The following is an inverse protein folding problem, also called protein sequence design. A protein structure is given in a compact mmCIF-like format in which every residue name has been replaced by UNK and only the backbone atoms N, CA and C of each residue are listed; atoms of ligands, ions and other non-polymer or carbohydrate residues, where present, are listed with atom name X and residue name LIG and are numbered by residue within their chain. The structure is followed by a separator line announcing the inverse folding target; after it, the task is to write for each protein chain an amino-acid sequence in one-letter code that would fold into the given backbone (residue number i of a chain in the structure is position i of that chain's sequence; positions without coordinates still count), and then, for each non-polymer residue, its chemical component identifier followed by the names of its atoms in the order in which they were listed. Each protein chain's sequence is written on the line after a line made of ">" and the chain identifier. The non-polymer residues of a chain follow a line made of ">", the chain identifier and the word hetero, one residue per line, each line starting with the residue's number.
data_IF_388603066299
#
_entry.id   IF_388603066299
#
_cell.length_a   1.000
_cell.length_b   1.000
_cell.length_c   1.000
_cell.angle_alpha   90.00
_cell.angle_beta   90.00
_cell.angle_gamma   90.00
#
_symmetry.space_group_name_H-M   'P 1'
#
loop_
_entity.id
_entity.type
_entity.pdbx_description
1 polymer ?
#
# COMPACT_ATOMS: atom_id res chain seq x y z
N UNK A 1 -13.36 8.54 22.80
CA UNK A 1 -14.33 8.35 21.78
C UNK A 1 -13.35 7.43 20.51
N UNK A 2 -13.45 5.81 20.63
CA UNK A 2 -12.58 5.20 19.25
C UNK A 2 -13.32 5.32 18.66
N UNK A 3 -12.79 5.96 17.81
CA UNK A 3 -13.11 5.91 15.81
C UNK A 3 -13.16 4.38 15.83
N UNK A 4 -13.88 3.48 15.06
CA UNK A 4 -14.02 2.40 15.05
C UNK A 4 -13.48 2.29 13.49
N UNK A 5 -12.16 2.77 12.65
CA UNK A 5 -12.12 2.34 11.87
C UNK A 5 -11.76 1.03 11.24
N UNK A 6 -13.10 0.63 10.44
CA UNK A 6 -13.73 -0.51 9.59
C UNK A 6 -12.43 -1.11 8.58
N UNK A 7 -12.12 -0.36 8.22
CA UNK A 7 -10.88 -0.68 7.42
C UNK A 7 -9.59 -0.98 7.60
N UNK A 8 -8.97 -1.46 7.50
CA UNK A 8 -7.74 -1.80 7.90
C UNK A 8 -6.36 -1.84 6.63
N UNK A 9 -6.55 -2.07 5.60
CA UNK A 9 -6.52 -1.43 4.05
C UNK A 9 -6.90 -1.13 3.11
N UNK A 10 -6.59 -0.31 2.25
CA UNK A 10 -7.21 -0.30 1.00
C UNK A 10 -6.25 -0.36 -0.25
N UNK A 11 -6.41 -1.28 -1.12
CA UNK A 11 -5.88 -0.95 -2.48
C UNK A 11 -5.95 -0.02 -3.35
N UNK A 12 -5.47 0.66 -4.07
CA UNK A 12 -5.31 1.15 -5.19
C UNK A 12 -4.98 0.56 -6.81
N UNK A 13 -5.19 0.84 -7.62
CA UNK A 13 -4.90 0.48 -9.22
C UNK A 13 -5.01 1.79 -9.73
N UNK A 14 -4.30 1.46 -10.58
CA UNK A 14 -4.09 2.39 -12.02
C UNK A 14 -4.90 1.49 -13.26
N UNK A 15 -5.63 2.22 -13.15
CA UNK A 15 -6.54 1.85 -14.31
C UNK A 15 -6.81 2.28 -15.96
N UNK A 16 -6.47 1.34 -16.90
CA UNK A 16 -6.26 2.22 -17.94
C UNK A 16 -5.18 3.24 -18.49
N UNK A 17 -3.94 2.62 -17.79
CA UNK A 17 -3.19 4.13 -17.46
C UNK A 17 -3.37 5.41 -16.95
N UNK A 18 -4.71 6.21 -16.68
CA UNK A 18 -4.90 7.20 -16.39
C UNK A 18 -6.01 7.37 -15.25
N UNK A 19 -6.21 6.51 -14.78
CA UNK A 19 -7.13 6.74 -13.42
C UNK A 19 -6.89 5.66 -12.05
N UNK A 20 -6.42 6.73 -11.31
CA UNK A 20 -6.39 5.60 -9.78
C UNK A 20 -7.66 5.28 -9.44
N UNK A 21 -8.16 4.04 -9.41
CA UNK A 21 -9.47 3.66 -8.40
C UNK A 21 -9.14 2.46 -7.44
N UNK A 22 -9.92 2.35 -6.24
CA UNK A 22 -10.06 1.66 -5.39
C UNK A 22 -10.14 0.62 -5.97
N UNK A 23 -8.79 -0.78 -5.79
CA UNK A 23 -9.25 -1.96 -6.01
C UNK A 23 -9.46 -2.81 -5.22
N UNK A 24 -9.87 -2.41 -4.09
CA UNK A 24 -9.80 -2.97 -2.72
C UNK A 24 -9.84 -2.87 -1.61
N UNK A 25 -11.10 -2.49 -0.56
CA UNK A 25 -11.25 -2.42 0.67
C UNK A 25 -10.86 -3.57 1.71
N UNK A 26 -10.64 -3.70 3.12
CA UNK A 26 -10.43 -4.84 3.98
C UNK A 26 -10.24 -4.61 5.11
N UNK A 27 -10.72 -5.76 6.02
CA UNK A 27 -10.14 -5.49 7.78
C UNK A 27 -9.14 -6.91 7.28
N UNK A 28 -7.67 -6.44 8.39
CA UNK A 28 -6.44 -6.12 8.71
C UNK A 28 -5.85 -7.70 8.29
N UNK A 29 -6.37 -8.67 7.53
CA UNK A 29 -5.45 -9.52 6.44
C UNK A 29 -4.96 -8.80 5.21
N UNK A 30 -3.77 -8.91 5.28
CA UNK A 30 -2.75 -7.71 4.07
C UNK A 30 -2.73 -9.25 2.98
N UNK A 31 -2.83 -10.10 3.73
CA UNK A 31 -2.70 -11.59 2.79
C UNK A 31 -3.26 -11.62 1.68
N UNK A 32 -4.79 -11.18 1.77
CA UNK A 32 -5.36 -11.96 0.65
C UNK A 32 -5.76 -11.58 -0.80
N UNK A 33 -5.02 -9.85 -1.32
CA UNK A 33 -4.82 -9.45 -2.47
C UNK A 33 -3.56 -9.79 -2.83
N UNK A 34 -2.63 -11.32 -2.52
CA UNK A 34 -2.03 -12.04 -3.42
C UNK A 34 -1.78 -12.77 -4.37
N UNK A 35 -2.87 -12.26 -5.29
CA UNK A 35 -3.21 -13.55 -6.63
C UNK A 35 -3.29 -12.31 -8.09
N UNK A 36 -2.71 -11.39 -8.14
CA UNK A 36 -3.13 -10.83 -8.82
C UNK A 36 -1.34 -10.30 -9.45
N UNK A 37 -0.67 -11.09 -10.77
CA UNK A 37 0.85 -10.22 -11.14
C UNK A 37 0.70 -8.91 -11.76
N UNK A 38 0.29 -7.94 -11.06
CA UNK A 38 -0.08 -6.47 -11.25
C UNK A 38 0.26 -5.31 -10.33
N UNK A 39 0.45 -4.82 -10.80
CA UNK A 39 1.20 -3.28 -9.78
C UNK A 39 -0.13 -3.10 -9.20
N UNK A 40 0.31 -2.45 -7.53
CA UNK A 40 -1.17 -2.11 -7.10
C UNK A 40 -0.30 -0.89 -6.08
N UNK A 41 -1.26 -0.42 -5.23
CA UNK A 41 -0.88 0.50 -4.12
C UNK A 41 -1.26 0.10 -2.95
N UNK A 42 -0.70 0.21 -2.01
CA UNK A 42 -1.49 -0.05 -0.22
C UNK A 42 -1.35 0.83 0.47
N UNK A 43 -2.39 1.28 0.52
CA UNK A 43 -2.27 2.15 2.03
C UNK A 43 -3.01 1.10 3.24
N UNK A 44 -2.20 0.67 4.16
CA UNK A 44 -2.02 0.72 5.65
C UNK A 44 -2.22 1.55 6.96
N UNK A 45 -3.43 0.92 7.44
CA UNK A 45 -3.71 1.83 9.00
C UNK A 45 -2.72 1.26 10.26
N UNK A 46 -1.32 1.55 10.23
CA UNK A 46 -0.65 0.84 11.26
C UNK A 46 -1.15 1.11 13.18
N UNK A 47 -1.50 0.26 13.45
CA UNK A 47 -1.93 0.50 14.69
C UNK A 47 -0.94 -0.37 16.10
N UNK A 48 -0.11 -0.06 16.85
CA UNK A 48 0.60 -0.85 17.86
C UNK A 48 0.04 -0.40 18.86
N UNK A 49 -0.07 -1.61 20.01
CA UNK A 49 -0.48 -0.85 21.28
C UNK A 49 0.73 -0.11 22.01
N UNK A 50 -0.23 1.02 22.68
CA UNK A 50 1.04 2.11 23.17
C UNK A 50 1.67 2.94 22.11
N UNK A 51 1.02 2.92 21.37
CA UNK A 51 1.74 4.08 19.80
C UNK A 51 0.25 4.47 19.35
N UNK A 52 0.75 5.96 18.80
CA UNK A 52 -0.01 6.86 17.82
C UNK A 52 -0.26 5.84 16.67
N UNK A 53 -1.41 5.37 15.93
CA UNK A 53 -1.48 5.33 14.56
C UNK A 53 -1.24 5.83 13.44
N UNK A 54 -0.66 5.32 12.42
CA UNK A 54 -0.40 6.24 11.41
C UNK A 54 -0.16 5.42 10.02
N UNK A 55 -0.20 6.07 9.07
CA UNK A 55 -0.19 5.50 7.66
C UNK A 55 0.53 5.07 7.21
N UNK A 56 0.82 3.78 6.72
CA UNK A 56 1.91 3.28 5.53
C UNK A 56 1.34 3.11 4.15
N UNK A 57 2.63 3.47 3.66
CA UNK A 57 2.11 3.49 2.13
C UNK A 57 2.98 2.61 1.66
N UNK A 58 2.53 1.98 0.76
CA UNK A 58 3.05 0.27 -0.06
C UNK A 58 3.28 0.38 -1.67
N UNK A 59 3.96 0.51 -2.19
CA UNK A 59 3.68 0.62 -3.23
C UNK A 59 4.46 -0.96 -3.87
N UNK A 60 3.84 -1.72 -5.03
CA UNK A 60 4.05 -2.98 -5.30
C UNK A 60 3.86 -2.98 -6.56
N UNK A 61 5.44 -3.12 -7.14
CA UNK A 61 5.34 -2.95 -8.78
C UNK A 61 6.67 -5.03 -8.93
N UNK A 62 5.56 -5.74 -9.28
CA UNK A 62 6.55 -7.25 -9.03
C UNK A 62 7.58 -6.48 -9.75
N UNK A 63 8.82 -7.34 -10.32
CA UNK A 63 9.28 -7.65 -11.35
C UNK A 63 9.08 -8.49 -12.63
N UNK A 64 7.81 -8.98 -12.31
CA UNK A 64 7.49 -10.01 -13.28
C UNK A 64 6.60 -9.25 -14.62
N UNK A 65 6.17 -7.52 -14.52
CA UNK A 65 5.25 -6.99 -15.36
C UNK A 65 6.06 -5.97 -16.51
N UNK A 66 5.32 -5.36 -17.19
CA UNK A 66 5.90 -4.90 -17.97
C UNK A 66 6.15 -3.33 -17.24
N UNK A 67 7.28 -2.93 -18.50
CA UNK A 67 8.39 -1.81 -17.99
C UNK A 67 7.44 -0.57 -18.45
N UNK A 68 6.62 -0.66 -19.01
CA UNK A 68 5.40 0.70 -19.41
C UNK A 68 5.02 0.98 -18.17
N UNK A 69 4.05 -0.32 -17.46
CA UNK A 69 3.38 -0.24 -16.21
C UNK A 69 4.48 -0.29 -15.04
N UNK A 70 5.74 -0.28 -14.73
CA UNK A 70 6.47 0.05 -13.83
C UNK A 70 6.48 1.79 -13.84
N UNK A 71 6.84 2.02 -14.98
CA UNK A 71 6.54 3.49 -15.37
C UNK A 71 5.74 4.70 -15.16
N UNK A 72 4.79 3.88 -15.13
CA UNK A 72 3.22 4.96 -15.14
C UNK A 72 2.99 4.62 -13.39
N UNK A 73 3.46 3.77 -12.35
CA UNK A 73 3.22 3.48 -11.21
C UNK A 73 4.46 3.86 -10.45
N UNK A 74 5.40 4.51 -11.20
CA UNK A 74 6.71 5.37 -10.46
C UNK A 74 6.09 6.29 -10.83
N UNK A 75 5.68 7.10 -11.61
CA UNK A 75 5.50 8.65 -11.70
C UNK A 75 3.93 8.90 -11.26
N UNK A 76 3.47 8.26 -10.79
CA UNK A 76 2.27 8.52 -10.61
C UNK A 76 2.14 8.34 -8.61
N UNK A 77 3.10 7.93 -8.42
CA UNK A 77 3.40 6.90 -6.44
C UNK A 77 3.65 8.80 -5.84
N UNK A 78 3.73 10.02 -6.44
CA UNK A 78 4.37 10.90 -5.93
C UNK A 78 2.40 12.14 -5.85
N UNK A 79 1.43 12.14 -6.72
CA UNK A 79 0.57 12.46 -6.60
C UNK A 79 -0.42 11.63 -6.06
N UNK A 80 -0.60 10.02 -5.30
CA UNK A 80 -1.18 9.30 -4.46
C UNK A 80 -0.73 9.99 -3.06
N UNK A 81 0.87 9.86 -2.89
CA UNK A 81 1.09 9.97 -1.79
C UNK A 81 0.79 11.13 -0.87
N UNK A 82 0.97 13.00 -2.10
CA UNK A 82 0.44 14.23 -1.66
C UNK A 82 -1.15 14.40 -1.39
N UNK A 83 -2.09 13.23 -1.60
CA UNK A 83 -3.43 12.89 -1.42
C UNK A 83 -3.46 12.00 0.50
N UNK A 84 -2.13 11.68 0.48
CA UNK A 84 -2.34 10.90 2.06
C UNK A 84 -1.89 11.67 3.07
N UNK A 85 -2.71 12.00 3.50
CA UNK A 85 -2.42 12.80 5.30
C UNK A 85 -2.79 11.80 6.38
N UNK A 86 -0.87 11.95 6.73
CA UNK A 86 -0.72 11.29 8.24
C UNK A 86 0.23 10.29 7.72
N UNK A 87 0.76 10.32 6.09
CA UNK A 87 2.14 9.46 5.96
C UNK A 87 2.79 9.43 6.88
N UNK A 88 3.71 8.54 7.71
CA UNK A 88 4.70 7.93 8.24
C UNK A 88 5.52 7.15 7.33
N UNK A 89 5.84 6.63 6.59
CA UNK A 89 6.23 5.46 5.71
C UNK A 89 6.37 5.35 4.34
N UNK A 90 6.68 4.97 3.40
CA UNK A 90 6.91 4.49 2.28
C UNK A 90 7.22 3.03 1.95
N UNK A 91 7.15 2.32 1.53
CA UNK A 91 7.84 0.84 1.41
C UNK A 91 7.27 1.03 -0.32
N UNK A 92 8.79 0.28 -1.18
CA UNK A 92 8.34 -0.29 -2.55
C UNK A 92 9.02 -1.26 -2.22
N UNK A 93 7.87 -1.87 -2.26
CA UNK A 93 8.35 -3.66 -2.73
C UNK A 93 7.72 -4.15 -3.89
N UNK A 94 8.82 -5.75 -4.48
CA UNK A 94 8.85 -5.69 -5.47
C UNK A 94 8.89 -7.41 -5.68
N UNK A 95 8.99 -8.04 -4.50
CA UNK A 95 9.09 -9.58 -4.17
C UNK A 95 8.03 -9.54 -2.47
N UNK A 96 7.64 -10.53 -2.64
CA UNK A 96 6.67 -10.67 -1.29
C UNK A 96 6.99 -10.66 0.10
N UNK A 97 8.32 -10.89 0.03
CA UNK A 97 9.44 -11.20 1.03
C UNK A 97 9.71 -9.51 1.72
N UNK A 98 9.59 -8.49 1.04
CA UNK A 98 9.83 -7.26 1.00
C UNK A 98 8.63 -6.61 1.66
N UNK A 99 7.33 -6.98 2.03
CA UNK A 99 6.27 -6.88 2.62
C UNK A 99 5.82 -7.73 4.03
N UNK A 100 7.22 -8.57 4.20
CA UNK A 100 6.56 -9.52 5.89
C UNK A 100 6.09 -8.30 6.84
N UNK A 101 5.32 -8.84 7.44
CA UNK A 101 5.07 -8.37 8.90
C UNK A 101 6.33 -7.69 9.54
N UNK A 102 7.58 -8.92 9.19
CA UNK A 102 8.89 -8.04 10.43
C UNK A 102 9.35 -7.14 9.43
N UNK A 103 9.11 -6.84 8.37
CA UNK A 103 9.89 -5.16 7.64
C UNK A 103 9.34 -4.57 7.68
N UNK A 104 7.75 -4.48 7.84
CA UNK A 104 6.93 -3.56 8.05
C UNK A 104 7.13 -3.16 9.77
N UNK A 105 7.63 -4.13 10.05
CA UNK A 105 8.15 -3.54 11.76
C UNK A 105 9.00 -3.00 11.88
N UNK A 106 10.29 -3.08 11.72
CA UNK A 106 11.42 -3.00 11.42
C UNK A 106 11.44 -1.29 10.48
N UNK A 107 10.74 -1.09 9.25
CA UNK A 107 10.66 0.59 9.14
C UNK A 107 9.81 1.30 10.23
N UNK A 108 8.89 0.80 10.74
CA UNK A 108 8.25 1.42 11.59
C UNK A 108 8.70 1.60 13.47
N UNK A 109 9.69 0.59 13.67
CA UNK A 109 10.00 0.85 14.87
C UNK A 109 10.95 2.66 15.98
#
# INVERSE_FOLDING_TARGET
>A
MKFRKTHRYILYEIFDDKEIRVSYRAKRNLVSARTKRRALYAVYDYESPGRMPYLVFIVWTPTDIDIRTKMIYAASTDAIKRKLIGLKTTIQAHELDDITEEELRKKTS
#
